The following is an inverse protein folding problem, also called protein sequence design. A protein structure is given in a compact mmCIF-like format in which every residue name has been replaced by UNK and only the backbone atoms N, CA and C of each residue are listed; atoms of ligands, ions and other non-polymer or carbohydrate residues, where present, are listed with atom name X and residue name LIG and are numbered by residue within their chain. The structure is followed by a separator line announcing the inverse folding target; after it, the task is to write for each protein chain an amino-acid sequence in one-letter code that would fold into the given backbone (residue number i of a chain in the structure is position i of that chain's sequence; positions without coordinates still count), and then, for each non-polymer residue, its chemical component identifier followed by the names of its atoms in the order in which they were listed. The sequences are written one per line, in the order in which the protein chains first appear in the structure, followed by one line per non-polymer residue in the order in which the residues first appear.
data_IF_553630053920
#
_entry.id   IF_553630053920
#
_cell.length_a   1.000
_cell.length_b   1.000
_cell.length_c   1.000
_cell.angle_alpha   90.00
_cell.angle_beta   90.00
_cell.angle_gamma   90.00
#
_symmetry.space_group_name_H-M   'P 1'
#
loop_
_entity.id
_entity.type
_entity.pdbx_description
1 polymer ?
#
# COMPACT_ATOMS: atom_id res chain seq x y z
N UNK A 1 -10.54 -7.05 -5.71
CA UNK A 1 -10.35 -5.76 -4.93
C UNK A 1 -9.72 -5.42 -3.97
N UNK A 2 -10.40 -5.90 -2.70
CA UNK A 2 -9.98 -5.05 -1.45
C UNK A 2 -8.56 -6.00 -1.01
N UNK A 3 -8.28 -6.99 -1.10
CA UNK A 3 -7.05 -7.40 -1.10
C UNK A 3 -5.95 -6.62 -1.24
N UNK A 4 -6.43 -6.47 -3.12
CA UNK A 4 -4.88 -5.75 -4.26
C UNK A 4 -4.84 -4.52 -3.41
N UNK A 5 -5.75 -3.84 -3.16
CA UNK A 5 -5.68 -2.66 -2.15
C UNK A 5 -5.00 -2.41 -1.33
N UNK A 6 -5.46 -3.13 -0.53
CA UNK A 6 -4.78 -3.38 1.11
C UNK A 6 -3.51 -3.47 0.67
N UNK A 7 -2.75 -4.71 0.34
CA UNK A 7 -1.64 -4.86 -0.04
C UNK A 7 -0.40 -3.90 -0.70
N UNK A 8 -1.35 -3.25 -2.12
CA UNK A 8 -0.67 -2.24 -2.55
C UNK A 8 -0.43 -1.01 -1.26
N UNK A 9 -1.15 -0.75 -0.34
CA UNK A 9 -1.34 0.55 0.40
C UNK A 9 -0.52 -0.01 1.23
N UNK A 10 -0.21 -1.29 2.15
CA UNK A 10 0.81 -1.84 2.79
C UNK A 10 2.80 -1.68 2.43
N UNK A 11 2.36 -1.99 1.17
CA UNK A 11 3.67 -2.07 0.70
C UNK A 11 4.34 -1.01 -0.33
N UNK A 12 3.11 0.21 -0.57
CA UNK A 12 3.64 1.43 -1.06
C UNK A 12 3.58 2.72 0.02
N UNK A 13 3.06 2.31 0.77
CA UNK A 13 2.41 3.59 1.87
C UNK A 13 1.42 4.90 1.07
N UNK A 14 0.73 3.99 0.04
CA UNK A 14 -0.08 5.39 -0.92
C UNK A 14 -1.23 5.26 -0.16
N UNK A 15 -2.08 6.54 -0.15
CA UNK A 15 -3.16 6.94 0.01
C UNK A 15 -4.10 6.25 -1.04
N UNK A 16 -5.26 5.92 -0.29
CA UNK A 16 -6.28 5.06 -1.28
C UNK A 16 -6.60 6.18 -2.31
N UNK A 17 -6.46 7.16 -1.85
CA UNK A 17 -7.02 8.40 -3.23
C UNK A 17 -6.07 8.20 -4.33
N UNK A 18 -4.69 8.30 -4.29
CA UNK A 18 -3.34 7.74 -4.95
C UNK A 18 -3.82 6.21 -5.57
N UNK A 19 -3.88 5.56 -5.07
CA UNK A 19 -4.28 3.76 -5.49
C UNK A 19 -5.56 4.04 -6.16
N UNK A 20 -6.43 4.33 -5.81
CA UNK A 20 -7.86 4.42 -6.91
C UNK A 20 -7.91 5.25 -7.99
N UNK A 21 -6.65 5.74 -8.38
CA UNK A 21 -6.61 6.80 -9.74
C UNK A 21 -5.23 6.09 -10.13
N UNK A 22 -4.65 5.24 -9.82
CA UNK A 22 -3.45 4.77 -10.20
C UNK A 22 -3.86 3.53 -11.45
N UNK A 23 -3.34 3.44 -12.11
CA UNK A 23 -2.49 2.42 -13.17
C UNK A 23 -1.46 1.46 -12.90
N UNK A 24 -1.75 0.19 -13.06
CA UNK A 24 -0.77 -0.76 -12.90
C UNK A 24 -0.37 -1.38 -14.18
N UNK A 25 1.12 -1.85 -14.83
CA UNK A 25 1.08 -2.08 -15.66
C UNK A 25 2.40 -3.68 -15.33
N UNK A 26 2.17 -4.71 -15.94
CA UNK A 26 2.92 -5.75 -15.78
C UNK A 26 4.44 -5.57 -16.79
N UNK A 27 5.69 -5.60 -15.49
CA UNK A 27 6.88 -5.71 -16.96
C UNK A 27 7.85 -6.89 -16.93
N UNK A 28 8.66 -7.04 -18.05
CA UNK A 28 9.42 -8.36 -17.80
C UNK A 28 9.94 -8.86 -16.19
N UNK A 29 10.11 -10.29 -15.95
CA UNK A 29 10.73 -10.61 -14.67
C UNK A 29 9.52 -11.03 -13.69
N UNK A 30 7.65 -10.25 -14.14
CA UNK A 30 7.33 -10.31 -13.28
C UNK A 30 7.25 -9.12 -12.35
N UNK A 31 7.92 -8.67 -12.55
CA UNK A 31 8.15 -7.19 -11.92
C UNK A 31 6.25 -6.24 -12.35
N UNK A 32 6.04 -5.23 -11.50
CA UNK A 32 4.86 -4.67 -11.95
C UNK A 32 5.27 -3.09 -11.55
N UNK A 33 4.85 -1.88 -12.10
CA UNK A 33 4.74 -0.56 -12.02
C UNK A 33 3.20 -0.09 -12.08
N UNK A 34 3.21 0.73 -11.19
CA UNK A 34 1.90 1.39 -10.30
C UNK A 34 2.74 2.69 -10.50
N UNK A 35 1.80 3.62 -12.06
CA UNK A 35 1.63 4.97 -11.93
C UNK A 35 0.79 5.49 -11.59
N UNK A 36 0.71 6.71 -10.37
CA UNK A 36 0.11 7.45 -9.72
C UNK A 36 0.41 8.67 -9.62
N UNK A 37 -0.36 9.72 -9.27
CA UNK A 37 -0.63 11.41 -9.15
C UNK A 37 -0.22 11.20 -7.28
N UNK A 38 0.49 12.10 -7.15
CA UNK A 38 0.93 12.91 -5.78
C UNK A 38 0.10 14.25 -5.87
N UNK A 39 -1.09 14.31 -5.35
CA UNK A 39 -1.82 15.63 -5.21
C UNK A 39 -1.04 16.32 -4.09
N UNK A 40 -0.80 16.15 -2.92
CA UNK A 40 -0.77 16.70 -2.03
C UNK A 40 1.21 17.51 -1.92
N UNK A 41 1.96 17.01 -3.44
CA UNK A 41 2.85 17.45 -3.69
C UNK A 41 2.74 18.30 -5.15
N UNK A 42 1.89 18.97 -5.79
CA UNK A 42 1.35 19.71 -6.82
C UNK A 42 1.83 18.46 -7.99
N UNK A 43 1.06 17.62 -7.11
CA UNK A 43 0.26 16.35 -8.44
C UNK A 43 1.52 15.56 -9.34
N UNK A 44 2.97 15.77 -8.16
CA UNK A 44 4.32 14.84 -9.33
C UNK A 44 3.56 13.89 -9.14
N UNK A 45 3.81 13.25 -10.40
CA UNK A 45 4.04 12.01 -10.97
C UNK A 45 4.81 11.13 -10.39
N UNK A 46 4.39 9.93 -9.69
CA UNK A 46 5.21 8.68 -8.87
C UNK A 46 4.86 7.03 -9.87
N UNK A 47 6.23 7.03 -10.18
CA UNK A 47 6.10 5.57 -10.53
C UNK A 47 6.90 4.58 -9.06
N UNK A 48 5.81 3.55 -8.81
CA UNK A 48 6.59 2.62 -8.07
C UNK A 48 7.22 1.13 -8.66
N UNK A 49 7.87 0.88 -8.52
CA UNK A 49 8.01 -0.57 -8.70
C UNK A 49 7.78 -1.81 -7.86
N UNK A 50 7.63 -2.58 -8.07
CA UNK A 50 6.85 -4.29 -6.93
C UNK A 50 8.02 -5.31 -7.83
N UNK A 51 9.22 -5.60 -7.49
CA UNK A 51 9.81 -6.55 -8.00
C UNK A 51 9.05 -8.22 -6.97
N UNK A 52 9.09 -9.01 -8.21
CA UNK A 52 8.55 -10.14 -6.78
C UNK A 52 9.98 -10.54 -6.01
N UNK A 53 8.91 -10.73 -4.62
CA UNK A 53 9.67 -11.90 -3.52
C UNK A 53 9.81 -12.87 -3.20
N UNK A 54 10.98 -13.42 -2.74
CA UNK A 54 11.02 -14.64 -2.24
C UNK A 54 9.75 -15.58 -1.53
N UNK A 55 8.96 -14.74 -1.18
CA UNK A 55 7.76 -15.40 0.21
C UNK A 55 6.42 -14.96 -0.90
N UNK A 56 6.04 -15.99 -1.26
CA UNK A 56 5.21 -16.41 -2.19
C UNK A 56 3.51 -15.94 -2.08
N UNK A 57 3.29 -15.31 -0.21
CA UNK A 57 2.19 -15.36 -0.13
C UNK A 57 1.72 -14.20 -0.08
N UNK A 58 2.48 -13.11 0.42
CA UNK A 58 1.90 -11.90 0.96
C UNK A 58 3.00 -10.67 -0.06
N UNK A 59 2.60 -10.39 -0.90
CA UNK A 59 3.20 -10.05 -1.76
C UNK A 59 2.30 -8.45 -3.14
N UNK A 60 2.72 -7.41 -3.52
CA UNK A 60 1.88 -6.97 -4.49
C UNK A 60 1.95 -7.54 -5.64
N UNK A 61 3.01 -7.90 -6.10
CA UNK A 61 2.86 -8.36 -7.25
C UNK A 61 2.37 -9.86 -7.91
N UNK A 62 2.22 -10.66 -6.81
CA UNK A 62 0.80 -11.69 -6.68
C UNK A 62 -0.47 -11.74 -7.05
N UNK A 63 -0.33 -10.66 -5.72
CA UNK A 63 -1.93 -9.92 -5.82
C UNK A 63 -2.52 -9.10 -7.05
N UNK A 64 -1.88 -8.31 -7.64
CA UNK A 64 -1.94 -7.88 -8.94
C UNK A 64 -2.39 -8.84 -9.99
N UNK A 65 -1.10 -9.89 -10.16
CA UNK A 65 -1.51 -11.29 -11.05
C UNK A 65 -2.83 -11.78 -10.86
N UNK A 66 -2.99 -11.41 -9.86
CA UNK A 66 -4.58 -12.71 -9.60
C UNK A 66 -5.78 -11.64 -9.69
N UNK A 67 -5.72 -10.38 -10.10
CA UNK A 67 -6.51 -9.27 -9.41
C UNK A 67 -6.85 -9.04 -11.43
N UNK A 68 -5.70 -8.92 -12.38
CA UNK A 68 -5.36 -8.82 -13.73
C UNK A 68 -6.01 -10.61 -14.68
N UNK A 69 -5.73 -12.15 -13.71
CA UNK A 69 -6.03 -12.50 -14.63
C UNK A 69 -7.99 -12.84 -14.25
N UNK A 70 -8.32 -12.27 -13.27
CA UNK A 70 -9.49 -12.44 -13.09
C UNK A 70 -10.47 -11.53 -14.08
N UNK A 71 -9.84 -10.40 -14.94
CA UNK A 71 -10.62 -9.80 -15.63
C UNK A 71 -10.62 -10.25 -17.41
N UNK A 72 -11.44 -10.49 -17.50
CA UNK A 72 -12.08 -10.99 -19.14
C UNK A 72 -11.08 -10.33 -19.97
N UNK A 73 -11.35 -11.22 -20.94
CA UNK A 73 -10.33 -11.00 -22.40
C UNK A 73 -10.78 -9.60 -23.04
N UNK A 74 -11.92 -9.00 -22.96
CA UNK A 74 -12.45 -7.88 -23.40
C UNK A 74 -12.33 -6.46 -22.01
N UNK A 75 -12.11 -6.75 -20.94
CA UNK A 75 -11.65 -6.14 -19.88
C UNK A 75 -10.06 -5.57 -19.82
N UNK A 76 -9.42 -5.94 -20.38
CA UNK A 76 -8.52 -5.21 -20.43
C UNK A 76 -7.76 -3.92 -21.11
N UNK A 77 -8.37 -3.68 -21.77
CA UNK A 77 -8.33 -2.32 -22.21
C UNK A 77 -8.91 -1.39 -21.23
N UNK A 78 -10.35 -1.95 -19.91
CA UNK A 78 -10.40 -1.07 -19.30
C UNK A 78 -9.53 -0.85 -17.88
N UNK A 79 -9.94 -0.07 -17.26
CA UNK A 79 -8.93 0.85 -16.30
C UNK A 79 -9.34 -0.15 -14.82
N UNK A 80 -7.86 -0.09 -14.04
CA UNK A 80 -7.49 -1.13 -12.99
C UNK A 80 -8.77 -1.40 -12.31
N UNK A 81 -9.38 -0.51 -11.98
CA UNK A 81 -10.88 -0.65 -11.09
C UNK A 81 -11.75 -0.97 -11.56
N UNK A 82 -12.07 -1.42 -12.87
CA UNK A 82 -13.39 -1.64 -13.14
C UNK A 82 -14.20 -2.88 -12.49
N UNK A 83 -15.63 -2.21 -12.37
CA UNK A 83 -16.67 -3.61 -11.70
C UNK A 83 -17.45 -4.20 -13.21
N UNK A 84 -17.01 -5.14 -13.15
CA UNK A 84 -17.48 -5.56 -14.60
C UNK A 84 -19.22 -6.06 -14.32
N UNK A 85 -19.71 -6.41 -13.27
CA UNK A 85 -21.16 -6.14 -12.51
C UNK A 85 -21.83 -4.73 -12.70
N UNK A 86 -21.49 -3.81 -12.74
CA UNK A 86 -21.80 -1.85 -12.42
C UNK A 86 -21.43 -1.66 -14.21
N UNK A 87 -20.88 -2.07 -14.88
CA UNK A 87 -19.95 -1.50 -16.36
C UNK A 87 -19.36 -0.39 -16.51
N UNK A 88 -18.75 -0.51 -14.37
CA UNK A 88 -18.24 1.32 -14.41
C UNK A 88 -16.86 0.89 -13.26
N UNK A 89 -16.09 2.04 -13.88
CA UNK A 89 -15.32 2.22 -12.70
C UNK A 89 -15.79 2.56 -11.27
N UNK A 90 -14.88 1.35 -10.32
CA UNK A 90 -15.00 1.64 -8.97
C UNK A 90 -14.98 2.96 -8.17
N UNK A 91 -15.94 3.14 -7.59
CA UNK A 91 -15.92 5.04 -6.66
C UNK A 91 -14.90 4.22 -5.88
N UNK A 92 -14.54 5.84 -5.20
CA UNK A 92 -13.26 5.84 -3.95
C UNK A 92 -14.02 5.24 -2.63
N UNK A 93 -15.47 4.98 -2.81
CA UNK A 93 -16.10 4.65 -1.58
C UNK A 93 -16.43 3.03 -2.38
N UNK A 94 -16.58 2.69 -2.76
CA UNK A 94 -16.28 1.07 -3.07
C UNK A 94 -14.99 0.35 -2.87
N UNK A 95 -14.06 0.93 -2.83
CA UNK A 95 -12.54 0.51 -2.94
C UNK A 95 -12.43 0.72 -1.58
N UNK A 96 -12.89 1.88 -0.49
CA UNK A 96 -12.93 2.37 0.46
C UNK A 96 -13.34 0.93 1.71
N UNK A 97 -14.85 0.50 1.13
CA UNK A 97 -15.72 -0.56 1.17
C UNK A 97 -14.74 -1.61 1.38
N UNK A 98 -14.27 -2.08 0.30
CA UNK A 98 -13.72 -3.44 -0.01
C UNK A 98 -12.20 -3.26 0.98
N UNK A 99 -11.99 -2.98 0.88
CA UNK A 99 -11.03 -2.39 1.70
C UNK A 99 -10.87 -2.84 3.75
N UNK A 100 -12.07 -2.22 3.97
CA UNK A 100 -12.63 -2.51 5.24
C UNK A 100 -13.06 -3.94 5.42
N UNK A 101 -13.78 -4.49 4.32
CA UNK A 101 -14.24 -6.14 4.51
C UNK A 101 -12.95 -6.77 4.74
N UNK A 102 -11.41 -6.54 4.04
CA UNK A 102 -10.73 -7.24 4.30
C UNK A 102 -9.88 -6.66 5.86
N UNK A 103 -9.90 -5.90 6.00
CA UNK A 103 -9.24 -5.42 7.71
C UNK A 103 -10.15 -6.06 8.48
N UNK A 104 -11.68 -5.89 8.27
CA UNK A 104 -12.87 -6.81 8.57
C UNK A 104 -12.39 -8.69 9.32
N UNK A 105 -11.99 -8.83 7.82
CA UNK A 105 -11.82 -10.45 7.92
C UNK A 105 -10.05 -10.69 8.62
N UNK A 106 -9.61 -9.70 8.77
CA UNK A 106 -8.16 -9.62 9.15
C UNK A 106 -8.14 -9.61 10.98
N UNK A 107 -9.54 -9.26 11.44
CA UNK A 107 -9.80 -9.15 12.86
C UNK A 107 -9.21 -7.90 13.36
N UNK A 108 -9.02 -6.63 12.25
CA UNK A 108 -8.71 -5.38 12.50
C UNK A 108 -9.92 -4.62 13.55
N UNK A 109 -10.29 -4.08 14.27
CA UNK A 109 -10.91 -3.48 14.85
C UNK A 109 -11.68 -2.52 14.02
N UNK A 110 -13.28 -2.76 14.44
CA UNK A 110 -14.42 -2.10 13.73
C UNK A 110 -13.72 -0.82 13.55
N UNK A 111 -14.52 0.28 12.75
CA UNK A 111 -14.05 1.75 12.72
C UNK A 111 -12.36 2.36 12.48
N UNK A 112 -11.93 1.34 11.97
CA UNK A 112 -10.04 1.37 11.85
C UNK A 112 -10.03 1.90 10.22
N UNK A 113 -9.32 3.23 9.99
CA UNK A 113 -9.52 3.94 8.90
C UNK A 113 -8.64 2.72 7.88
N UNK A 114 -8.94 3.15 6.45
CA UNK A 114 -8.08 1.98 5.82
C UNK A 114 -6.35 2.72 5.76
N UNK A 115 -6.42 4.18 6.24
CA UNK A 115 -5.70 5.06 6.66
C UNK A 115 -4.43 4.09 7.73
N UNK A 116 -5.34 3.67 8.62
CA UNK A 116 -4.40 2.37 9.52
C UNK A 116 -3.34 1.51 9.06
N UNK A 117 -3.46 1.22 8.13
CA UNK A 117 -2.70 0.50 6.89
C UNK A 117 -0.88 0.96 6.41
N UNK A 118 -1.85 2.10 6.07
CA UNK A 118 -0.65 3.13 5.90
C UNK A 118 0.63 2.73 7.07
N UNK A 119 -0.37 3.58 8.09
CA UNK A 119 0.60 3.51 9.60
C UNK A 119 0.93 2.28 10.03
N UNK A 120 1.10 1.19 9.90
CA UNK A 120 1.14 -0.15 10.56
C UNK A 120 2.41 -0.34 9.81
N UNK A 121 2.28 -0.13 8.74
CA UNK A 121 3.52 -0.35 7.50
C UNK A 121 4.65 0.07 7.90
N UNK A 122 4.44 1.53 7.87
CA UNK A 122 5.70 2.49 8.49
C UNK A 122 6.14 2.59 9.56
N UNK A 123 5.29 2.22 10.58
CA UNK A 123 5.52 1.65 12.23
C UNK A 123 6.11 0.38 12.11
N UNK A 124 5.96 -1.03 11.28
CA UNK A 124 6.42 -1.85 10.82
C UNK A 124 7.90 -1.75 10.36
N UNK A 125 8.04 -1.04 9.79
CA UNK A 125 9.64 -0.48 9.04
C UNK A 125 10.62 0.40 9.97
N UNK A 126 9.76 0.76 10.66
CA UNK A 126 10.55 1.21 12.12
C UNK A 126 10.98 0.25 12.91
N UNK A 127 10.28 -0.91 13.43
CA UNK A 127 10.35 -1.89 14.14
C UNK A 127 11.69 -2.75 13.48
N UNK A 128 11.74 -2.74 12.05
CA UNK A 128 12.50 -3.28 11.52
C UNK A 128 14.32 -3.09 11.21
N UNK A 129 14.32 -1.60 11.63
CA UNK A 129 15.26 -0.62 11.75
C UNK A 129 15.09 0.08 10.84
N UNK A 130 14.44 0.59 10.39
CA UNK A 130 14.67 1.46 9.15
C UNK A 130 14.63 2.97 9.58
N UNK A 131 16.10 3.11 9.09
CA UNK A 131 16.47 4.72 9.09
C UNK A 131 15.45 6.18 8.94
N UNK A 132 15.57 7.23 9.47
CA UNK A 132 14.69 8.12 9.34
C UNK A 132 14.50 8.24 7.29
N UNK A 133 15.56 8.17 6.68
CA UNK A 133 15.89 8.43 5.22
C UNK A 133 14.99 7.59 5.05
N UNK A 134 14.96 6.53 5.06
CA UNK A 134 14.52 5.11 4.51
C UNK A 134 12.88 5.36 4.38
N UNK A 135 12.50 5.84 6.12
CA UNK A 135 11.17 6.03 5.94
C UNK A 135 10.35 6.77 5.47
N UNK A 136 11.25 7.91 5.52
CA UNK A 136 10.93 9.42 4.42
C UNK A 136 10.65 9.45 2.96
N UNK A 137 11.56 8.40 2.38
CA UNK A 137 11.75 8.51 1.08
C UNK A 137 10.49 7.04 0.98
N UNK A 138 10.32 6.19 2.14
CA UNK A 138 9.15 4.97 1.68
C UNK A 138 7.53 5.68 1.79
N UNK A 139 7.45 6.95 2.92
CA UNK A 139 6.83 7.63 3.15
C UNK A 139 6.31 8.64 2.42
N UNK A 140 7.25 9.16 1.46
CA UNK A 140 7.72 10.33 0.71
C UNK A 140 7.17 11.62 1.23
N UNK A 141 7.84 11.29 2.24
CA UNK A 141 7.59 13.03 3.02
C UNK A 141 9.01 13.27 2.57
N UNK A 142 9.38 14.47 2.84
CA UNK A 142 10.65 15.37 2.52
C UNK A 142 11.36 14.85 3.15
N UNK A 143 12.67 15.03 2.53
CA UNK A 143 13.98 14.46 3.40
C UNK A 143 14.11 15.17 4.88
N UNK A 144 14.29 14.69 6.09
CA UNK A 144 14.51 15.40 7.26
C UNK A 144 13.20 15.73 7.83
N UNK A 145 11.91 15.64 7.43
CA UNK A 145 11.19 15.74 8.28
C UNK A 145 10.94 14.86 9.18
N UNK A 146 10.12 15.18 10.29
CA UNK A 146 10.01 15.11 11.84
C UNK A 146 8.55 14.22 11.84
N UNK A 147 7.51 14.47 10.79
CA UNK A 147 6.03 14.35 10.60
C UNK A 147 5.99 12.71 10.80
N UNK A 148 6.79 11.44 10.45
CA UNK A 148 7.17 10.69 10.14
C UNK A 148 7.11 9.85 11.85
N UNK A 149 7.81 10.22 12.79
CA UNK A 149 8.05 9.93 13.97
C UNK A 149 7.17 10.70 14.57
N UNK A 150 6.22 11.88 14.45
CA UNK A 150 5.55 12.42 15.23
C UNK A 150 3.72 11.35 15.11
N UNK A 151 3.69 11.22 13.84
CA UNK A 151 2.27 10.46 13.94
C UNK A 151 2.33 9.08 13.15
N UNK A 152 3.05 8.67 13.07
CA UNK A 152 3.31 7.14 12.63
C UNK A 152 4.29 6.14 13.95
N UNK A 153 5.37 6.71 14.34
CA UNK A 153 6.30 6.27 15.10
C UNK A 153 5.09 5.90 16.54
N UNK A 154 4.41 4.51 16.34
CA UNK A 154 3.91 3.94 17.56
C UNK A 154 5.05 2.77 18.82
N UNK A 155 6.07 2.56 18.36
CA UNK A 155 6.95 1.26 18.78
C UNK A 155 7.30 2.13 20.09
N UNK A 156 6.62 1.35 21.26
CA UNK A 156 7.21 1.54 22.60
C UNK A 156 8.86 1.34 22.87
N UNK A 157 9.46 1.11 22.41
CA UNK A 157 10.37 0.88 22.50
C UNK A 157 11.09 0.17 23.23
N UNK A 158 10.25 -1.54 23.05
CA UNK A 158 10.82 -2.75 23.81
C UNK A 158 12.11 -2.88 23.32
N UNK A 159 12.22 -3.29 21.72
CA UNK A 159 13.30 -3.92 21.35
C UNK A 159 14.78 -3.17 22.01
N UNK A 160 14.67 -1.82 22.13
CA UNK A 160 15.94 -1.15 22.67
C UNK A 160 15.61 -1.17 23.97
N UNK A 161 14.81 -1.08 24.81
CA UNK A 161 15.17 -1.67 26.32
C UNK A 161 15.81 -3.00 26.89
N UNK A 162 15.07 -4.05 25.93
CA UNK A 162 15.91 -5.29 25.72
C UNK A 162 17.35 -5.05 25.41
N UNK A 163 17.55 -4.56 24.51
CA UNK A 163 19.23 -4.56 23.89
C UNK A 163 19.95 -3.79 25.17
N UNK A 164 19.29 -2.73 25.80
CA UNK A 164 19.79 -2.19 27.13
C UNK A 164 19.63 -2.86 28.20
N UNK A 165 19.29 -3.91 28.50
CA UNK A 165 19.40 -4.96 29.86
C UNK A 165 20.19 -5.93 29.47
N UNK A 166 20.68 -6.10 28.37
CA UNK A 166 21.76 -6.81 28.17
C UNK A 166 23.09 -6.23 28.03
N UNK A 167 22.89 -5.09 27.89
CA UNK A 167 24.46 -4.43 28.81
C UNK A 167 24.79 -4.69 30.07
#
# INVERSE_FOLDING_TARGET
MGIVISVIMGYSTLRLTEIHRASAEKKEGGTWQLHTQIIKVKGYQATLTFRPLADLKVYPTFWLQQWFQRRKRKDKDEPQWFIFQKKRYATYDECSKAAHLIMKQAGIKDNSPVTSIRKSSITKAIDQGANKQQINRFSRHKQGSIIVQINYDMNLNDTIRQRLAKL
#
